data_IF_589831578504
#
_entry.id   IF_589831578504
#
_cell.length_a   1.000
_cell.length_b   1.000
_cell.length_c   1.000
_cell.angle_alpha   90.00
_cell.angle_beta   90.00
_cell.angle_gamma   90.00
#
_symmetry.space_group_name_H-M   'P 1'
#
loop_
_entity.id
_entity.type
_entity.pdbx_description
1 polymer ?
#
# COMPACT_ATOMS: atom_id res chain seq x y z
N UNK A 1 -1.55 0.58 -18.71
CA UNK A 1 -0.12 0.08 -19.40
C UNK A 1 0.18 -1.17 -19.70
N UNK A 2 0.00 -1.44 -20.56
CA UNK A 2 0.03 -3.44 -21.63
C UNK A 2 1.44 -3.69 -21.64
N UNK A 3 1.76 -4.92 -20.33
CA UNK A 3 3.35 -5.47 -20.59
C UNK A 3 3.54 -5.64 -22.09
N UNK A 4 4.46 -6.48 -22.58
CA UNK A 4 5.26 -6.73 -23.76
C UNK A 4 4.93 -8.71 -23.59
N UNK A 5 4.87 -9.13 -24.67
CA UNK A 5 4.36 -10.35 -24.72
C UNK A 5 5.44 -11.29 -23.86
N UNK A 6 6.50 -10.76 -24.27
CA UNK A 6 8.06 -11.62 -24.07
C UNK A 6 8.49 -11.27 -22.70
N UNK A 7 7.74 -9.79 -21.98
CA UNK A 7 7.89 -9.66 -20.36
C UNK A 7 6.99 -10.67 -19.45
N UNK A 8 5.78 -10.69 -19.97
CA UNK A 8 4.41 -11.50 -19.37
C UNK A 8 5.02 -12.73 -19.15
N UNK A 9 5.70 -13.13 -19.95
CA UNK A 9 5.93 -14.64 -20.33
C UNK A 9 7.24 -15.35 -19.19
N UNK A 10 8.32 -14.16 -19.25
CA UNK A 10 9.14 -14.44 -17.85
C UNK A 10 8.19 -14.26 -16.50
N UNK A 11 7.83 -13.29 -16.45
CA UNK A 11 6.48 -13.25 -15.20
C UNK A 11 6.22 -14.11 -15.06
N UNK A 12 5.59 -14.92 -16.03
CA UNK A 12 4.84 -16.56 -15.81
C UNK A 12 5.70 -17.70 -14.61
N UNK A 13 6.77 -17.24 -15.20
CA UNK A 13 7.75 -18.73 -14.51
C UNK A 13 9.07 -18.09 -13.88
N UNK A 14 8.60 -16.49 -13.09
CA UNK A 14 9.27 -16.15 -12.11
C UNK A 14 8.30 -16.31 -10.08
N UNK A 15 9.35 -16.24 -9.73
CA UNK A 15 8.50 -16.69 -8.12
C UNK A 15 7.60 -15.32 -7.82
N UNK A 16 8.07 -13.95 -8.46
CA UNK A 16 7.16 -13.03 -8.54
C UNK A 16 5.80 -13.21 -8.63
N UNK A 17 5.55 -14.09 -9.18
CA UNK A 17 3.89 -14.27 -10.04
C UNK A 17 3.07 -14.65 -8.59
N UNK A 18 3.75 -15.06 -7.77
CA UNK A 18 3.23 -15.49 -6.67
C UNK A 18 2.49 -14.38 -5.74
N UNK A 19 3.42 -13.50 -5.82
CA UNK A 19 2.66 -11.93 -5.32
C UNK A 19 1.74 -12.16 -6.11
N UNK A 20 0.47 -11.60 -5.08
CA UNK A 20 -0.80 -11.70 -6.09
C UNK A 20 -1.04 -10.39 -6.89
N UNK A 21 -2.02 -10.45 -8.45
CA UNK A 21 -2.29 -9.47 -9.08
C UNK A 21 -3.19 -8.69 -7.95
N UNK A 22 -3.65 -9.07 -6.71
CA UNK A 22 -4.26 -8.33 -5.85
C UNK A 22 -3.32 -7.03 -5.18
N UNK A 23 -2.29 -7.83 -4.82
CA UNK A 23 -1.15 -6.49 -3.90
C UNK A 23 -0.31 -5.62 -5.20
N UNK A 24 -0.60 -6.00 -5.99
CA UNK A 24 -0.12 -5.30 -7.43
C UNK A 24 -0.86 -4.15 -7.35
N UNK A 25 -2.20 -4.74 -7.73
CA UNK A 25 -3.49 -3.52 -7.87
C UNK A 25 -3.89 -2.53 -6.92
N UNK A 26 -3.56 -3.23 -5.52
CA UNK A 26 -3.51 -2.01 -4.18
C UNK A 26 -2.29 -1.14 -4.48
N UNK A 27 -1.04 -1.40 -4.80
CA UNK A 27 -0.10 -0.53 -4.95
C UNK A 27 -0.48 0.45 -6.16
N UNK A 28 -0.82 -0.51 -7.14
CA UNK A 28 -0.90 0.79 -8.35
C UNK A 28 -1.98 1.66 -7.91
N UNK A 29 -2.88 1.41 -7.21
CA UNK A 29 -3.83 2.69 -6.83
C UNK A 29 -3.06 3.62 -5.57
N UNK A 30 -2.46 2.58 -4.74
CA UNK A 30 -2.18 3.91 -3.63
C UNK A 30 -0.98 4.68 -4.39
N UNK A 31 -0.37 4.20 -5.54
CA UNK A 31 0.26 5.21 -6.45
C UNK A 31 0.24 6.41 -7.15
N UNK A 32 -1.52 5.88 -7.68
CA UNK A 32 -2.31 6.85 -8.12
C UNK A 32 -2.25 7.94 -7.68
N UNK A 33 -2.72 7.69 -6.49
CA UNK A 33 -3.52 8.73 -5.48
C UNK A 33 -2.05 9.80 -4.86
N UNK A 34 -0.88 9.13 -4.71
CA UNK A 34 0.38 9.78 -4.20
C UNK A 34 0.72 10.85 -5.14
N UNK A 35 0.87 10.87 -6.85
CA UNK A 35 0.87 11.77 -7.77
C UNK A 35 -0.03 12.56 -7.87
N UNK A 36 -1.33 12.65 -7.64
CA UNK A 36 -2.13 13.22 -7.89
C UNK A 36 -2.40 14.14 -6.74
N UNK A 37 -2.31 14.05 -5.55
CA UNK A 37 -2.42 14.60 -4.54
C UNK A 37 -1.37 15.26 -3.62
N UNK A 38 0.22 14.68 -4.03
CA UNK A 38 1.21 15.40 -3.21
C UNK A 38 2.02 15.76 -4.70
N UNK A 39 2.27 15.09 -5.15
CA UNK A 39 3.77 15.56 -6.33
C UNK A 39 3.25 16.46 -7.39
N UNK A 40 2.07 16.07 -7.71
CA UNK A 40 1.44 17.06 -8.88
C UNK A 40 1.42 18.35 -8.13
N UNK A 41 1.19 18.66 -6.68
CA UNK A 41 0.66 19.53 -6.36
C UNK A 41 1.64 20.73 -5.37
N UNK A 42 3.06 19.97 -5.10
CA UNK A 42 3.90 20.81 -4.34
C UNK A 42 5.17 20.94 -4.91
N UNK A 43 5.34 20.57 -6.75
CA UNK A 43 6.26 20.68 -7.59
C UNK A 43 8.16 20.69 -6.47
N UNK A 44 8.30 19.86 -6.18
CA UNK A 44 9.46 19.43 -5.66
C UNK A 44 10.81 19.76 -6.67
N UNK A 45 11.27 20.77 -5.74
CA UNK A 45 12.85 21.02 -6.39
C UNK A 45 13.93 20.74 -6.48
N UNK A 46 13.51 20.00 -5.16
CA UNK A 46 15.18 18.71 -4.70
C UNK A 46 14.56 17.38 -4.45
N UNK A 47 15.68 16.49 -4.61
CA UNK A 47 15.27 15.23 -4.02
C UNK A 47 14.80 14.88 -2.82
N UNK A 48 15.63 15.45 -2.00
CA UNK A 48 15.46 15.42 -0.45
C UNK A 48 14.58 15.77 -0.11
N UNK A 49 13.66 16.95 -0.23
CA UNK A 49 12.35 17.33 0.11
C UNK A 49 11.52 16.46 -0.77
N UNK A 50 11.19 15.82 -1.36
CA UNK A 50 10.59 14.63 -2.26
C UNK A 50 10.53 13.82 -1.53
N UNK A 51 11.61 13.33 -0.32
CA UNK A 51 11.83 12.22 0.51
C UNK A 51 11.38 12.43 1.44
N UNK A 52 11.19 13.96 2.32
CA UNK A 52 10.54 13.80 3.25
C UNK A 52 9.36 14.53 3.09
N UNK A 53 8.72 14.80 2.03
CA UNK A 53 7.32 14.87 1.16
C UNK A 53 6.40 13.84 1.47
N UNK A 54 7.31 12.88 0.99
CA UNK A 54 6.84 11.26 0.50
C UNK A 54 6.49 10.49 1.96
N UNK A 55 7.25 10.99 2.76
CA UNK A 55 7.93 10.20 4.14
C UNK A 55 6.42 11.01 4.90
N UNK A 56 6.40 11.91 4.92
CA UNK A 56 4.98 13.08 5.27
C UNK A 56 3.83 12.36 5.19
N UNK A 57 3.29 12.29 3.33
CA UNK A 57 2.51 11.85 2.93
C UNK A 57 2.04 10.50 3.56
N UNK A 58 3.15 9.31 3.19
CA UNK A 58 2.56 7.85 3.95
C UNK A 58 2.12 8.32 5.37
N UNK A 59 2.79 8.96 6.06
CA UNK A 59 2.38 8.98 7.37
C UNK A 59 0.84 9.37 7.73
N UNK A 60 0.61 10.81 6.48
CA UNK A 60 -0.83 11.14 6.65
C UNK A 60 -1.58 9.84 5.95
N UNK A 61 -1.32 9.52 4.71
CA UNK A 61 -1.81 7.86 4.24
C UNK A 61 -2.28 7.13 5.46
N UNK A 62 -1.28 6.27 6.01
CA UNK A 62 -1.68 5.85 7.31
C UNK A 62 -2.14 5.96 8.65
N UNK A 63 -2.33 7.12 8.75
CA UNK A 63 -3.25 8.04 10.20
C UNK A 63 -4.33 8.10 10.00
N UNK A 64 -4.71 9.19 8.62
CA UNK A 64 -5.78 9.80 8.67
C UNK A 64 -6.73 9.68 7.90
N UNK A 65 -6.33 8.76 6.44
CA UNK A 65 -7.03 8.59 5.60
C UNK A 65 -8.00 7.63 5.71
N UNK A 66 -9.09 8.20 5.36
CA UNK A 66 -10.48 7.11 5.77
C UNK A 66 -11.03 6.52 4.46
N UNK A 67 -10.76 5.19 4.86
CA UNK A 67 -11.23 4.22 3.12
C UNK A 67 -12.53 3.52 3.61
N UNK A 68 -13.49 4.03 2.66
CA UNK A 68 -14.62 3.00 2.62
C UNK A 68 -14.52 1.91 2.74
N UNK A 69 -13.42 0.85 1.66
CA UNK A 69 -13.56 -0.46 1.88
C UNK A 69 -13.28 -0.91 2.86
N UNK A 70 -12.49 0.28 4.26
CA UNK A 70 -12.20 -0.35 5.44
C UNK A 70 -12.99 0.21 6.18
N UNK A 71 -14.21 0.39 5.66
CA UNK A 71 -15.24 0.73 6.74
C UNK A 71 -14.75 2.03 7.84
N UNK A 72 -14.53 2.80 7.11
CA UNK A 72 -13.74 4.32 7.25
C UNK A 72 -13.06 4.12 8.42
N UNK A 73 -11.90 3.53 8.40
CA UNK A 73 -11.19 3.16 9.42
C UNK A 73 -9.58 3.24 8.52
N UNK A 74 -8.59 3.74 9.01
CA UNK A 74 -7.28 4.23 8.52
C UNK A 74 -6.48 2.69 8.68
N UNK A 75 -5.50 2.96 7.81
CA UNK A 75 -5.05 1.27 7.57
C UNK A 75 -4.26 0.92 9.16
N UNK A 76 -3.70 1.98 9.70
CA UNK A 76 -3.03 1.61 10.87
C UNK A 76 -4.45 0.52 11.93
N UNK A 77 -5.46 1.51 12.01
CA UNK A 77 -6.36 1.19 13.02
C UNK A 77 -6.59 -0.67 12.52
N UNK A 78 -6.72 -1.04 11.28
CA UNK A 78 -7.07 -2.70 10.55
C UNK A 78 -5.77 -3.41 11.15
N UNK A 79 -4.73 -2.85 10.97
CA UNK A 79 -3.14 -3.46 10.82
C UNK A 79 -3.43 -3.71 12.21
N UNK A 80 -3.03 -2.54 13.48
CA UNK A 80 -2.86 -2.90 14.84
C UNK A 80 -4.39 -4.02 15.58
N UNK A 81 -5.24 -3.73 14.70
CA UNK A 81 -6.51 -4.48 15.09
C UNK A 81 -6.37 -5.82 15.22
N UNK A 82 -5.78 -5.97 13.98
CA UNK A 82 -5.46 -7.84 13.77
C UNK A 82 -4.36 -8.15 14.52
N UNK A 83 -3.64 -7.32 14.62
CA UNK A 83 -2.34 -7.52 15.93
C UNK A 83 -2.62 -8.20 17.24
N UNK A 84 -4.15 -7.45 17.77
CA UNK A 84 -4.66 -7.96 18.64
C UNK A 84 -5.80 -9.10 18.94
N UNK A 85 -6.00 -9.68 17.62
CA UNK A 85 -6.60 -10.86 17.20
C UNK A 85 -5.79 -11.82 17.52
N UNK A 86 -4.20 -11.86 17.02
CA UNK A 86 -3.30 -12.81 17.25
C UNK A 86 -2.61 -12.70 18.66
N UNK A 87 -2.90 -12.07 19.63
CA UNK A 87 -2.40 -12.14 20.93
C UNK A 87 -3.37 -12.79 21.81
N UNK A 88 -4.86 -12.59 21.77
CA UNK A 88 -5.78 -13.28 21.88
C UNK A 88 -6.33 -14.78 21.78
N UNK A 89 -5.68 -15.50 20.87
CA UNK A 89 -5.67 -17.04 21.26
C UNK A 89 -5.11 -17.68 21.96
N UNK A 90 -5.74 -17.81 23.74
CA UNK A 90 -5.82 -18.61 24.52
C UNK A 90 -6.07 -19.65 23.96
N UNK A 91 -4.96 -20.70 23.82
CA UNK A 91 -5.13 -22.14 24.10
C UNK A 91 -6.16 -22.44 24.97
N UNK A 92 -7.56 -22.91 25.15
CA UNK A 92 -8.32 -23.83 25.45
C UNK A 92 -7.93 -24.87 25.51
N UNK A 93 -7.43 -25.67 26.31
CA UNK A 93 -7.23 -26.96 26.18
C UNK A 93 -8.40 -27.15 27.13
N UNK A 94 -9.25 -27.82 26.56
CA UNK A 94 -10.12 -28.59 27.19
C UNK A 94 -9.28 -30.03 27.63
#
# INVERSE_FOLDING_TARGET
MRLSKSFTKRLASSPLKEIGSLDNIFIERWFRSLKHEDLYLKDYQNVLELQVGIKHYVQFYNQRRYHQALNYKTPNQVFYADCNTFSGQGVNVA
#
